data_IF_461796022756
#
_entry.id   IF_461796022756
#
_cell.length_a   1.000
_cell.length_b   1.000
_cell.length_c   1.000
_cell.angle_alpha   90.00
_cell.angle_beta   90.00
_cell.angle_gamma   90.00
#
_symmetry.space_group_name_H-M   'P 1'
#
loop_
_entity.id
_entity.type
_entity.pdbx_description
1 polymer ?
#
# COMPACT_ATOMS: atom_id res chain seq x y z
N UNK A 1 -12.20 -10.34 -8.58
CA UNK A 1 -11.70 -10.49 -7.66
C UNK A 1 -11.41 -9.29 -6.56
N UNK A 2 -12.07 -9.28 -5.60
CA UNK A 2 -12.02 -7.68 -4.51
C UNK A 2 -10.39 -7.89 -4.21
N UNK A 3 -9.95 -6.55 -3.74
CA UNK A 3 -8.90 -6.82 -3.01
C UNK A 3 -8.73 -7.29 -1.45
N UNK A 4 -8.37 -8.17 -1.14
CA UNK A 4 -8.39 -8.48 0.22
C UNK A 4 -7.76 -8.13 1.02
N UNK A 5 -8.55 -7.14 2.28
CA UNK A 5 -7.84 -5.98 3.22
C UNK A 5 -6.74 -6.07 3.89
N UNK A 6 -6.62 -7.98 4.86
CA UNK A 6 -5.44 -7.88 5.04
C UNK A 6 -4.07 -8.01 4.22
N UNK A 7 -4.08 -8.08 2.70
CA UNK A 7 -2.64 -8.18 2.18
C UNK A 7 -2.82 -6.38 1.88
N UNK A 8 -2.90 -5.54 2.63
CA UNK A 8 -2.67 -4.05 2.27
C UNK A 8 -1.27 -4.03 3.02
N UNK A 9 -0.61 -3.06 2.54
CA UNK A 9 0.57 -2.41 2.97
C UNK A 9 0.50 -1.59 4.22
N UNK A 10 -0.50 -0.85 4.44
CA UNK A 10 -0.74 -0.45 5.65
C UNK A 10 -0.77 -1.56 7.21
N UNK A 11 -1.83 -2.78 6.96
CA UNK A 11 -1.77 -3.77 7.32
C UNK A 11 -0.46 -4.33 8.16
N UNK A 12 0.33 -4.84 7.04
CA UNK A 12 1.58 -5.03 7.42
C UNK A 12 2.53 -4.62 7.94
N UNK A 13 2.10 -2.92 8.04
CA UNK A 13 3.30 -1.91 8.13
C UNK A 13 2.82 -2.05 9.95
N UNK A 14 1.70 -1.91 10.17
CA UNK A 14 0.69 -2.45 11.47
C UNK A 14 1.29 -3.59 12.34
N UNK A 15 1.55 -4.69 11.52
CA UNK A 15 2.14 -6.18 12.00
C UNK A 15 3.30 -6.00 12.80
N UNK A 16 3.75 -4.83 11.53
CA UNK A 16 5.54 -5.42 11.80
C UNK A 16 5.69 -4.09 12.81
N UNK A 17 5.17 -3.42 13.38
CA UNK A 17 5.22 -2.57 14.27
C UNK A 17 6.40 -0.98 13.33
N UNK A 18 6.49 -1.11 12.01
CA UNK A 18 6.87 0.28 11.71
C UNK A 18 6.10 0.70 10.93
N UNK A 19 6.57 2.24 10.44
CA UNK A 19 5.99 2.87 9.59
C UNK A 19 5.76 2.41 8.31
N UNK A 20 4.83 2.66 7.35
CA UNK A 20 4.77 2.40 6.07
C UNK A 20 6.34 2.92 5.12
N UNK A 21 6.35 4.30 5.33
CA UNK A 21 7.63 4.85 4.99
C UNK A 21 8.25 3.85 5.05
N UNK A 22 9.25 3.76 6.67
CA UNK A 22 9.80 2.73 6.47
C UNK A 22 9.82 1.35 5.64
N UNK A 23 8.58 0.72 5.49
CA UNK A 23 8.66 -0.56 4.54
C UNK A 23 8.67 -0.21 3.20
N UNK A 24 8.52 0.69 2.67
CA UNK A 24 8.99 1.80 1.58
C UNK A 24 10.09 2.06 1.02
N UNK A 25 10.98 2.13 2.52
CA UNK A 25 12.43 2.25 2.19
C UNK A 25 13.08 1.01 1.94
N UNK A 26 12.55 0.23 2.93
CA UNK A 26 13.38 -1.23 2.47
C UNK A 26 12.52 -2.13 1.66
N UNK A 27 11.46 -1.93 1.10
CA UNK A 27 10.90 -2.77 0.17
C UNK A 27 11.17 -1.36 -1.47
N UNK A 28 12.03 -1.48 -2.22
CA UNK A 28 11.65 -0.28 -3.20
C UNK A 28 10.55 -0.89 -4.18
N UNK A 29 10.22 -2.09 -4.51
CA UNK A 29 9.10 -3.05 -5.54
C UNK A 29 7.83 -2.83 -4.82
N UNK A 30 7.17 -2.40 -3.40
CA UNK A 30 6.26 -2.00 -3.16
C UNK A 30 6.62 -0.16 -3.66
N UNK A 31 7.09 0.51 -3.88
CA UNK A 31 7.04 2.18 -4.34
C UNK A 31 7.06 1.82 -5.94
N UNK A 32 7.59 1.03 -6.32
CA UNK A 32 7.66 0.69 -7.92
C UNK A 32 5.49 0.20 -8.11
N UNK A 33 5.27 -0.41 -7.76
CA UNK A 33 4.10 -1.44 -8.03
C UNK A 33 2.80 -0.16 -7.11
N UNK A 34 3.17 0.88 -6.59
CA UNK A 34 2.26 1.84 -5.58
C UNK A 34 2.10 3.09 -7.33
N UNK A 35 3.77 3.19 -8.02
CA UNK A 35 3.71 4.42 -8.83
C UNK A 35 3.03 3.32 -10.02
N UNK A 36 3.39 1.92 -10.31
CA UNK A 36 2.63 1.63 -11.69
C UNK A 36 1.54 1.21 -11.70
N UNK A 37 0.62 1.32 -10.20
CA UNK A 37 -0.58 0.74 -9.92
C UNK A 37 -1.42 2.33 -9.36
N UNK A 38 -1.44 2.92 -10.47
CA UNK A 38 -2.49 3.98 -10.61
C UNK A 38 -3.36 3.99 -11.31
N UNK A 39 -4.57 2.82 -10.32
CA UNK A 39 -6.03 3.06 -10.88
C UNK A 39 -6.90 3.87 -9.59
N UNK A 40 -7.05 4.85 -10.24
CA UNK A 40 -8.80 5.61 -10.48
C UNK A 40 -9.15 5.01 -9.18
N UNK A 41 -8.66 5.66 -7.37
CA UNK A 41 -9.56 5.66 -6.49
C UNK A 41 -9.44 6.80 -5.16
N UNK A 42 -9.22 8.06 -5.95
CA UNK A 42 -9.68 9.22 -5.25
C UNK A 42 -10.13 9.95 -6.06
N UNK A 43 -11.50 9.50 -6.75
CA UNK A 43 -12.78 10.16 -7.57
C UNK A 43 -14.00 9.61 -6.92
N UNK A 44 -15.24 10.10 -6.21
CA UNK A 44 -16.13 9.02 -5.43
C UNK A 44 -16.25 9.31 -3.98
N UNK A 45 -16.32 10.49 -3.46
CA UNK A 45 -16.94 11.20 -2.07
C UNK A 45 -17.14 12.76 -2.27
N UNK A 46 -18.16 12.67 -3.37
CA UNK A 46 -19.10 14.17 -3.13
C UNK A 46 -20.77 13.14 -3.90
#
# INVERSE_FOLDING_TARGET
>A
MLPNPENSVTTIAKILGVSVGTLYNHIPDLKELRTSRVPRQLEGSK
#
